data_IF_152273541781
#
_entry.id   IF_152273541781
#
_cell.length_a   1.000
_cell.length_b   1.000
_cell.length_c   1.000
_cell.angle_alpha   90.00
_cell.angle_beta   90.00
_cell.angle_gamma   90.00
#
_symmetry.space_group_name_H-M   'P 1'
#
loop_
_entity.id
_entity.type
_entity.pdbx_description
1 polymer ?
#
# COMPACT_ATOMS: atom_id res chain seq x y z
N UNK A 1 72.55 67.54 33.18
CA UNK A 1 72.35 67.98 34.61
C UNK A 1 70.62 68.48 33.94
N UNK A 2 70.00 67.46 35.18
CA UNK A 2 68.86 68.44 35.85
C UNK A 2 67.63 69.27 35.18
N UNK A 3 66.30 69.07 35.09
CA UNK A 3 65.59 68.92 35.60
C UNK A 3 63.93 68.64 35.21
N UNK A 4 62.68 67.78 36.04
CA UNK A 4 61.38 67.96 35.52
C UNK A 4 61.05 68.23 34.62
N UNK A 5 59.07 67.48 34.79
CA UNK A 5 58.35 66.71 35.39
C UNK A 5 57.53 66.84 34.39
N UNK A 6 56.39 65.44 34.24
CA UNK A 6 54.85 65.81 34.28
C UNK A 6 54.47 64.67 33.80
N UNK A 7 53.87 63.91 35.00
CA UNK A 7 52.62 62.60 35.19
C UNK A 7 51.42 62.97 33.62
N UNK A 8 51.20 61.86 33.28
CA UNK A 8 49.57 61.83 33.36
C UNK A 8 49.22 60.10 33.52
N UNK A 9 48.04 60.18 33.58
CA UNK A 9 47.45 59.04 34.30
C UNK A 9 47.40 58.06 32.58
N UNK A 10 46.78 56.59 32.84
CA UNK A 10 45.59 55.70 32.29
C UNK A 10 45.72 54.38 32.28
N UNK A 11 45.29 53.70 33.34
CA UNK A 11 43.94 52.94 34.04
C UNK A 11 43.84 52.07 32.71
N UNK A 12 43.81 50.95 33.44
CA UNK A 12 43.90 49.31 32.99
C UNK A 12 42.99 48.93 31.97
N UNK A 13 43.02 48.18 30.87
CA UNK A 13 42.15 47.53 30.13
C UNK A 13 42.46 45.93 30.28
N UNK A 14 41.55 45.59 31.73
CA UNK A 14 41.30 44.15 31.39
C UNK A 14 40.66 43.45 30.23
N UNK A 15 40.79 42.55 30.32
CA UNK A 15 40.67 41.80 29.04
C UNK A 15 39.44 41.19 29.89
N UNK A 16 38.07 40.92 28.65
CA UNK A 16 36.88 40.40 28.99
C UNK A 16 37.05 39.12 27.57
N UNK A 17 37.78 38.17 27.35
CA UNK A 17 37.20 37.29 26.41
C UNK A 17 36.29 36.25 26.38
N UNK A 18 35.22 36.59 26.33
CA UNK A 18 33.65 35.79 26.61
C UNK A 18 33.97 35.30 25.43
N UNK A 19 34.30 33.71 26.36
CA UNK A 19 34.08 32.74 25.69
C UNK A 19 32.30 32.12 26.27
N UNK A 20 31.43 32.47 24.72
CA UNK A 20 30.19 31.26 24.81
C UNK A 20 30.39 30.52 24.82
N UNK A 21 30.23 29.38 25.65
CA UNK A 21 29.75 27.93 25.37
C UNK A 21 28.65 27.91 24.65
N UNK A 22 28.75 27.58 23.52
CA UNK A 22 27.28 26.99 23.00
C UNK A 22 27.31 25.42 23.52
N UNK A 23 26.66 25.38 24.94
CA UNK A 23 26.22 24.06 24.73
C UNK A 23 25.39 23.36 24.06
N UNK A 24 25.79 22.49 23.09
CA UNK A 24 25.55 21.42 21.99
C UNK A 24 25.10 20.56 23.14
N UNK A 25 23.69 20.48 23.02
CA UNK A 25 22.83 19.36 23.00
C UNK A 25 23.48 18.25 22.26
N UNK A 26 23.41 17.38 22.65
CA UNK A 26 24.00 16.08 22.15
C UNK A 26 22.05 15.47 21.57
N UNK A 27 21.70 16.05 20.78
CA UNK A 27 20.52 15.73 19.39
C UNK A 27 20.42 14.24 19.66
N UNK A 28 19.38 13.42 20.75
CA UNK A 28 18.80 12.03 20.48
C UNK A 28 18.51 11.43 19.72
N UNK A 29 19.46 11.11 19.00
CA UNK A 29 19.27 10.00 17.72
C UNK A 29 18.27 9.26 18.29
N UNK A 30 16.88 9.75 17.41
CA UNK A 30 15.78 8.72 17.52
C UNK A 30 16.24 7.81 16.66
N UNK A 31 16.29 6.42 16.99
CA UNK A 31 16.66 5.22 16.40
C UNK A 31 15.16 4.39 16.21
N UNK A 32 15.19 4.69 15.04
CA UNK A 32 13.54 3.82 14.17
C UNK A 32 13.92 2.55 14.45
N UNK A 33 12.95 2.05 15.22
CA UNK A 33 12.83 0.61 15.97
C UNK A 33 12.07 -0.26 14.94
N UNK A 34 11.22 0.16 13.68
CA UNK A 34 10.01 -0.65 12.26
C UNK A 34 11.53 -1.06 12.10
N UNK A 35 11.43 -2.75 11.93
CA UNK A 35 11.36 -3.92 11.07
C UNK A 35 10.42 -4.72 10.61
N UNK A 36 11.19 -5.20 8.94
CA UNK A 36 9.74 -5.91 8.43
C UNK A 36 10.36 -7.20 7.99
N UNK A 37 9.60 -7.55 7.83
CA UNK A 37 9.71 -8.94 7.25
C UNK A 37 8.72 -9.73 6.11
N UNK A 38 9.35 -9.89 4.90
CA UNK A 38 8.41 -10.04 4.39
C UNK A 38 8.22 -11.61 3.74
N UNK A 39 7.07 -12.89 4.24
CA UNK A 39 6.61 -13.50 4.09
C UNK A 39 5.81 -14.47 2.76
N UNK A 40 6.30 -15.44 2.50
CA UNK A 40 5.66 -16.01 1.15
C UNK A 40 5.33 -17.62 0.87
N UNK A 41 4.57 -17.68 1.31
CA UNK A 41 4.38 -19.90 0.77
C UNK A 41 4.94 -20.24 -0.57
N UNK A 42 5.02 -19.00 -1.29
CA UNK A 42 5.36 -19.30 -2.50
C UNK A 42 3.84 -19.42 -3.55
N UNK A 43 3.90 -19.94 -5.00
CA UNK A 43 2.99 -19.94 -5.62
C UNK A 43 1.72 -21.02 -5.38
N UNK A 44 0.79 -21.05 -5.51
CA UNK A 44 -0.38 -21.93 -5.62
C UNK A 44 -1.24 -21.49 -6.71
N UNK A 45 -1.70 -22.88 -7.37
CA UNK A 45 -2.18 -23.07 -8.91
C UNK A 45 -3.44 -22.82 -8.08
N UNK A 46 -3.93 -21.79 -9.91
CA UNK A 46 -4.67 -21.32 -9.99
C UNK A 46 -6.00 -21.73 -9.89
N UNK A 47 -7.29 -21.09 -10.67
CA UNK A 47 -8.51 -22.26 -10.61
C UNK A 47 -8.39 -22.85 -12.44
N UNK A 48 -8.87 -23.92 -12.16
CA UNK A 48 -8.86 -24.82 -13.49
C UNK A 48 -10.28 -24.38 -14.16
N UNK A 49 -11.33 -23.53 -13.60
CA UNK A 49 -12.76 -23.46 -14.39
C UNK A 49 -12.36 -21.98 -14.68
N UNK A 50 -13.26 -21.32 -15.64
CA UNK A 50 -14.10 -20.22 -15.72
C UNK A 50 -14.81 -19.54 -14.43
N UNK A 51 -14.94 -18.27 -14.08
CA UNK A 51 -15.98 -17.72 -13.33
C UNK A 51 -15.44 -18.54 -11.78
N UNK A 52 -13.98 -18.30 -11.10
CA UNK A 52 -13.79 -19.15 -10.08
C UNK A 52 -12.27 -18.42 -9.45
N UNK A 53 -11.97 -18.54 -8.44
CA UNK A 53 -11.04 -18.02 -7.57
C UNK A 53 -10.60 -19.09 -6.91
N UNK A 54 -9.38 -18.72 -6.40
CA UNK A 54 -8.59 -19.81 -5.32
C UNK A 54 -8.42 -18.86 -4.01
N UNK A 55 -7.81 -18.85 -2.61
CA UNK A 55 -7.42 -18.19 -1.88
C UNK A 55 -6.55 -19.03 -1.20
N UNK A 56 -5.40 -18.44 -1.06
CA UNK A 56 -4.15 -18.84 -0.49
C UNK A 56 -3.54 -17.47 0.42
N UNK A 57 -3.08 -18.03 1.56
CA UNK A 57 -2.28 -16.67 2.33
C UNK A 57 -1.13 -17.05 2.45
N UNK A 58 -0.09 -15.41 2.99
CA UNK A 58 0.90 -15.60 3.92
C UNK A 58 1.17 -15.24 5.27
N UNK A 59 2.23 -15.81 6.45
CA UNK A 59 1.90 -15.85 7.29
C UNK A 59 2.94 -15.32 8.42
N UNK A 60 3.03 -14.12 8.97
CA UNK A 60 3.60 -13.52 10.01
C UNK A 60 4.17 -14.66 10.90
N UNK A 61 5.15 -15.18 11.33
CA UNK A 61 5.65 -16.47 12.41
C UNK A 61 6.03 -15.37 13.74
N UNK A 62 6.42 -13.73 13.22
CA UNK A 62 6.95 -12.96 14.10
C UNK A 62 6.77 -11.60 13.89
N UNK A 63 5.74 -10.66 14.65
CA UNK A 63 5.41 -9.33 14.33
C UNK A 63 4.23 -9.43 14.03
N UNK A 64 3.20 -8.58 13.22
CA UNK A 64 1.80 -7.86 13.28
C UNK A 64 2.16 -7.91 11.63
N UNK A 65 0.83 -8.51 10.68
CA UNK A 65 0.81 -7.93 9.47
C UNK A 65 0.04 -6.21 9.08
N UNK A 66 1.13 -5.76 9.12
CA UNK A 66 0.81 -3.88 8.44
C UNK A 66 0.22 -4.11 6.94
N UNK A 67 0.57 -4.86 5.99
CA UNK A 67 -0.14 -5.00 4.63
C UNK A 67 0.29 -6.04 4.05
N UNK A 68 0.16 -6.42 2.76
CA UNK A 68 0.34 -7.39 2.13
C UNK A 68 -0.08 -7.35 0.45
N UNK A 69 0.60 -8.39 0.39
CA UNK A 69 0.05 -8.39 -1.33
C UNK A 69 -0.27 -9.80 -2.43
N UNK A 70 0.13 -9.75 -3.47
CA UNK A 70 -0.28 -10.84 -4.55
C UNK A 70 0.91 -10.59 -5.43
N UNK A 71 1.10 -11.81 -6.13
CA UNK A 71 1.87 -11.55 -7.50
C UNK A 71 1.13 -13.02 -8.07
N UNK A 72 1.12 -12.40 -9.60
CA UNK A 72 0.20 -13.76 -10.24
C UNK A 72 1.07 -14.21 -11.28
N UNK A 73 1.58 -15.25 -11.72
CA UNK A 73 2.14 -15.91 -12.77
C UNK A 73 0.67 -16.35 -13.70
N UNK A 74 0.36 -15.63 -15.01
CA UNK A 74 -1.00 -15.42 -15.75
C UNK A 74 -1.20 -16.33 -16.86
N UNK A 75 0.08 -17.03 -17.30
CA UNK A 75 0.48 -17.49 -18.69
C UNK A 75 0.51 -16.38 -19.36
N UNK A 76 0.51 -16.96 -20.76
CA UNK A 76 0.70 -16.42 -22.55
C UNK A 76 -0.46 -16.42 -23.16
N UNK A 77 -0.59 -15.57 -23.79
CA UNK A 77 -1.33 -15.53 -25.30
C UNK A 77 -2.64 -15.51 -24.36
N UNK A 78 -3.74 -15.62 -25.65
CA UNK A 78 -4.96 -15.06 -24.84
C UNK A 78 -5.86 -15.81 -23.67
N UNK A 79 -5.05 -16.58 -23.29
CA UNK A 79 -6.00 -17.36 -21.99
C UNK A 79 -5.44 -16.66 -20.51
N UNK A 80 -4.63 -15.79 -20.65
CA UNK A 80 -3.92 -14.71 -19.97
C UNK A 80 -4.51 -14.10 -19.76
N UNK A 81 -5.82 -13.49 -20.51
CA UNK A 81 -6.75 -12.38 -20.57
C UNK A 81 -7.73 -12.17 -19.29
N UNK A 82 -8.01 -13.60 -18.75
CA UNK A 82 -9.19 -13.83 -17.88
C UNK A 82 -8.33 -14.05 -16.53
N UNK A 83 -7.09 -14.17 -16.34
CA UNK A 83 -6.40 -14.23 -14.54
C UNK A 83 -5.97 -13.06 -14.15
N UNK A 84 -7.02 -13.25 -13.00
CA UNK A 84 -6.17 -12.01 -12.74
C UNK A 84 -6.21 -11.96 -10.94
N UNK A 85 -6.56 -10.46 -10.12
CA UNK A 85 -6.76 -10.55 -8.60
C UNK A 85 -7.66 -10.36 -8.21
N UNK A 86 -8.76 -11.04 -7.23
CA UNK A 86 -9.74 -10.88 -7.20
C UNK A 86 -9.58 -10.29 -5.37
N UNK A 87 -8.47 -10.26 -4.75
CA UNK A 87 -8.31 -9.45 -3.60
C UNK A 87 -6.87 -9.77 -2.90
N UNK A 88 -6.95 -8.84 -1.67
CA UNK A 88 -5.53 -9.11 -1.05
C UNK A 88 -6.18 -8.36 0.46
N UNK A 89 -6.09 -9.11 1.58
CA UNK A 89 -6.93 -8.69 2.60
C UNK A 89 -6.47 -9.61 3.99
N UNK A 90 -6.60 -8.57 5.11
CA UNK A 90 -5.87 -9.26 6.30
C UNK A 90 -7.37 -10.32 7.10
N UNK A 91 -6.52 -11.69 7.70
CA UNK A 91 -7.03 -12.54 7.91
C UNK A 91 -6.44 -13.20 9.11
N UNK A 92 -7.78 -13.37 10.31
CA UNK A 92 -7.45 -13.82 11.56
C UNK A 92 -6.47 -15.23 11.38
N UNK A 93 -6.91 -16.00 10.66
CA UNK A 93 -6.08 -17.35 10.97
C UNK A 93 -6.05 -17.84 9.31
N UNK A 94 -5.89 -17.25 8.40
CA UNK A 94 -5.36 -17.96 7.08
C UNK A 94 -6.37 -18.51 6.16
N UNK A 95 -7.98 -18.07 6.69
CA UNK A 95 -8.62 -18.61 5.88
C UNK A 95 -10.23 -17.54 6.17
N UNK A 96 -10.43 -16.65 7.29
CA UNK A 96 -11.38 -16.10 7.60
C UNK A 96 -11.48 -14.86 7.04
N UNK A 97 -12.46 -14.31 5.68
CA UNK A 97 -12.48 -13.01 5.32
C UNK A 97 -13.79 -12.14 5.74
N UNK A 98 -13.01 -11.03 6.37
CA UNK A 98 -13.60 -10.40 6.97
C UNK A 98 -14.66 -9.45 5.93
N UNK A 99 -15.77 -9.88 5.49
CA UNK A 99 -17.05 -9.31 4.46
C UNK A 99 -18.30 -9.02 5.33
N UNK A 100 -18.79 -9.59 6.65
CA UNK A 100 -19.71 -9.18 7.49
C UNK A 100 -19.82 -7.79 7.60
N UNK A 101 -19.26 -7.12 8.83
CA UNK A 101 -19.71 -5.63 9.50
C UNK A 101 -18.42 -4.46 8.75
N UNK A 102 -18.96 -3.39 8.93
CA UNK A 102 -18.14 -2.09 8.51
C UNK A 102 -17.40 -1.91 10.19
N UNK A 103 -16.37 -0.88 10.16
CA UNK A 103 -15.46 -1.01 11.64
C UNK A 103 -14.25 -1.31 11.51
N UNK A 104 -13.99 -1.69 12.99
CA UNK A 104 -12.77 -2.14 13.25
C UNK A 104 -13.38 -3.84 13.44
N UNK A 105 -12.97 -4.88 12.59
CA UNK A 105 -13.26 -6.35 12.51
C UNK A 105 -12.38 -7.26 12.86
N UNK A 106 -11.28 -6.64 13.14
CA UNK A 106 -9.76 -7.29 13.65
C UNK A 106 -9.11 -6.55 14.50
N UNK A 107 -7.88 -7.71 15.39
CA UNK A 107 -6.74 -6.76 15.52
C UNK A 107 -5.70 -7.68 15.63
N UNK A 108 -4.37 -6.98 15.70
CA UNK A 108 -3.31 -8.03 15.90
C UNK A 108 -3.44 -9.51 14.70
N UNK A 109 -3.94 -9.51 13.34
CA UNK A 109 -3.82 -10.01 12.57
C UNK A 109 -2.47 -10.48 12.01
N UNK A 110 -2.09 -11.78 11.87
CA UNK A 110 -0.65 -12.36 11.84
C UNK A 110 -0.91 -12.90 9.94
N UNK A 111 -1.91 -13.49 9.36
CA UNK A 111 -2.49 -14.11 7.83
C UNK A 111 -2.58 -12.65 7.03
N UNK A 112 -2.40 -13.04 5.62
CA UNK A 112 -2.46 -11.97 4.67
C UNK A 112 -3.02 -12.98 3.47
N UNK A 113 -4.13 -12.87 3.35
CA UNK A 113 -4.96 -13.61 2.09
C UNK A 113 -4.80 -13.07 0.60
N UNK A 114 -4.24 -13.91 -0.50
CA UNK A 114 -4.23 -13.60 -1.58
C UNK A 114 -5.28 -14.10 -2.48
N UNK A 115 -5.38 -13.81 -3.25
CA UNK A 115 -6.94 -13.92 -3.19
C UNK A 115 -7.11 -14.13 -5.13
N UNK A 116 -6.92 -14.85 -5.89
CA UNK A 116 -6.76 -15.19 -7.71
C UNK A 116 -7.75 -15.42 -8.43
N UNK A 117 -8.14 -14.87 -9.33
CA UNK A 117 -9.41 -15.30 -10.25
C UNK A 117 -9.34 -15.25 -11.67
N UNK A 118 -9.90 -16.41 -11.73
CA UNK A 118 -10.01 -16.82 -13.45
C UNK A 118 -11.13 -16.20 -14.24
N UNK A 119 -12.16 -15.58 -14.74
CA UNK A 119 -12.95 -14.84 -15.55
C UNK A 119 -12.94 -15.52 -16.81
N UNK A 120 -13.17 -15.12 -17.73
CA UNK A 120 -13.98 -16.08 -19.40
C UNK A 120 -12.74 -16.96 -19.86
N UNK A 121 -11.44 -17.13 -19.19
CA UNK A 121 -10.37 -18.33 -19.38
C UNK A 121 -9.55 -18.47 -18.35
N UNK A 122 -9.10 -19.59 -18.60
CA UNK A 122 -8.04 -20.20 -17.76
C UNK A 122 -6.90 -20.75 -18.16
N UNK A 123 -5.90 -21.02 -17.20
CA UNK A 123 -4.69 -21.04 -18.14
C UNK A 123 -3.72 -22.29 -16.91
N UNK A 124 -2.96 -23.25 -17.57
CA UNK A 124 -2.50 -24.24 -16.76
C UNK A 124 -1.55 -23.90 -15.96
N UNK A 125 -0.72 -22.97 -16.22
CA UNK A 125 0.28 -21.69 -15.73
C UNK A 125 0.08 -20.80 -14.90
N UNK A 126 -1.17 -20.48 -14.73
CA UNK A 126 -2.04 -19.56 -13.99
C UNK A 126 -1.63 -19.79 -12.24
N UNK A 127 -0.68 -19.09 -11.41
CA UNK A 127 -0.96 -19.14 -10.24
C UNK A 127 -0.95 -17.59 -9.44
N UNK A 128 -1.50 -17.96 -7.81
CA UNK A 128 -1.08 -16.71 -7.18
C UNK A 128 0.32 -16.83 -6.02
N UNK A 129 0.83 -15.97 -5.76
CA UNK A 129 1.95 -16.22 -4.66
C UNK A 129 1.09 -14.66 -4.13
N UNK A 130 0.59 -15.25 -2.35
CA UNK A 130 0.56 -13.98 -1.43
C UNK A 130 1.51 -13.92 -0.93
N UNK A 131 1.54 -12.59 -0.26
CA UNK A 131 2.82 -11.77 0.59
C UNK A 131 1.98 -11.34 1.47
N UNK A 132 2.89 -11.27 3.05
CA UNK A 132 2.51 -10.78 3.97
C UNK A 132 4.19 -10.05 4.56
N UNK A 133 3.46 -8.48 4.83
CA UNK A 133 4.39 -7.84 5.20
C UNK A 133 4.14 -7.76 6.72
N UNK A 134 5.52 -8.17 7.26
CA UNK A 134 5.45 -8.94 8.98
C UNK A 134 5.99 -7.94 9.57
N UNK A 135 5.65 -7.14 10.47
CA UNK A 135 5.92 -5.32 11.12
C UNK A 135 6.36 -5.83 12.46
N UNK A 136 7.03 -5.17 12.67
CA UNK A 136 7.52 -5.24 14.29
C UNK A 136 7.87 -3.64 14.44
N UNK A 137 7.68 -3.36 15.88
CA UNK A 137 7.99 -2.21 16.46
C UNK A 137 8.28 -2.12 17.84
N UNK A 138 9.20 -1.08 18.22
CA UNK A 138 8.98 -0.79 20.00
C UNK A 138 7.60 0.70 20.58
N UNK A 139 7.44 0.93 20.05
CA UNK A 139 6.30 1.56 19.72
C UNK A 139 5.19 1.08 19.66
N UNK A 140 4.70 0.49 18.26
CA UNK A 140 3.48 0.20 17.61
C UNK A 140 3.88 -1.56 17.87
N UNK A 141 2.75 -1.87 19.14
CA UNK A 141 3.20 -3.15 19.41
C UNK A 141 1.81 -3.82 18.95
N UNK A 142 0.48 -3.27 18.70
CA UNK A 142 -0.54 -3.49 18.47
C UNK A 142 -1.40 -2.98 16.91
N UNK A 143 -1.87 -4.11 15.86
CA UNK A 143 -2.75 -3.51 14.83
C UNK A 143 -4.03 -3.72 14.92
N UNK A 144 -4.99 -3.01 14.39
CA UNK A 144 -6.13 -2.92 14.32
C UNK A 144 -6.75 -2.94 12.68
N UNK A 145 -7.34 -3.79 12.21
CA UNK A 145 -8.04 -3.89 10.69
C UNK A 145 -9.30 -3.02 10.73
N UNK A 146 -9.74 -2.48 10.32
CA UNK A 146 -10.71 -1.28 9.80
C UNK A 146 -11.57 -1.53 8.70
N UNK A 147 -12.75 -2.13 7.99
CA UNK A 147 -13.43 -2.29 6.90
C UNK A 147 -15.01 -1.81 6.60
N UNK A 148 -14.23 -0.94 5.63
CA UNK A 148 -15.40 -0.40 4.97
C UNK A 148 -16.10 -1.43 3.81
N UNK A 149 -17.41 -1.01 2.86
CA UNK A 149 -17.91 -2.05 1.64
C UNK A 149 -18.93 -1.47 1.47
N UNK A 150 -18.85 -1.53 0.15
CA UNK A 150 -20.07 -0.75 -0.50
C UNK A 150 -20.94 -1.91 -1.43
N UNK A 151 -21.94 -2.50 -1.86
CA UNK A 151 -22.78 -2.55 -2.86
C UNK A 151 -22.03 -2.45 -4.42
N UNK A 152 -22.02 -3.36 -4.74
CA UNK A 152 -21.72 -2.87 -6.71
C UNK A 152 -20.18 -3.07 -6.79
N UNK A 153 -19.33 -2.61 -8.25
CA UNK A 153 -20.35 -2.34 -8.85
C UNK A 153 -21.00 -3.30 -9.79
N UNK A 154 -22.48 -2.63 -10.16
CA UNK A 154 -22.89 -3.99 -11.42
C UNK A 154 -23.13 -3.17 -12.52
N UNK A 155 -22.70 -2.17 -12.61
CA UNK A 155 -22.98 -1.34 -14.17
C UNK A 155 -21.57 -2.28 -14.73
N UNK A 156 -21.41 -2.38 -15.90
CA UNK A 156 -20.10 -2.98 -17.06
C UNK A 156 -19.06 -1.41 -16.42
N UNK A 157 -17.72 -1.41 -16.55
CA UNK A 157 -17.12 -0.40 -16.97
C UNK A 157 -17.07 0.82 -15.87
N UNK A 158 -17.48 0.37 -14.96
CA UNK A 158 -17.83 1.51 -13.59
C UNK A 158 -17.38 1.04 -12.12
N UNK A 159 -16.32 2.24 -12.33
CA UNK A 159 -15.22 2.19 -10.70
C UNK A 159 -16.67 2.26 -9.83
N UNK A 160 -16.57 1.70 -8.78
CA UNK A 160 -16.75 2.10 -7.40
C UNK A 160 -15.90 1.95 -6.47
N UNK A 161 -15.63 3.19 -5.93
CA UNK A 161 -14.76 3.45 -5.05
C UNK A 161 -15.10 3.01 -3.22
N UNK A 162 -14.35 2.30 -2.22
CA UNK A 162 -14.81 2.47 -0.75
C UNK A 162 -13.70 3.09 0.07
N UNK A 163 -13.73 3.28 0.98
CA UNK A 163 -13.03 4.11 1.90
C UNK A 163 -12.98 3.28 3.14
N UNK A 164 -11.81 2.38 4.30
CA UNK A 164 -12.16 2.67 5.11
C UNK A 164 -10.72 3.48 5.89
N UNK A 165 -11.10 4.28 6.87
CA UNK A 165 -10.81 5.13 7.49
C UNK A 165 -10.13 4.37 9.32
N UNK A 166 -8.89 4.62 9.82
CA UNK A 166 -8.54 4.21 10.67
C UNK A 166 -9.05 5.49 11.77
N UNK A 167 -9.26 4.16 12.69
CA UNK A 167 -9.55 5.42 13.72
C UNK A 167 -8.80 6.77 14.33
N UNK A 168 -9.07 7.85 14.75
CA UNK A 168 -9.00 9.34 15.26
C UNK A 168 -7.54 8.51 16.71
N UNK A 169 -6.36 9.35 16.19
CA UNK A 169 -5.15 8.89 17.36
C UNK A 169 -4.36 7.61 16.82
N UNK A 170 -4.49 6.74 15.62
CA UNK A 170 -3.98 6.15 14.92
C UNK A 170 -3.14 6.16 13.78
N UNK A 171 -2.37 5.72 13.33
CA UNK A 171 -1.43 5.81 12.09
C UNK A 171 -2.21 4.78 11.31
N UNK A 172 -2.24 5.06 9.91
CA UNK A 172 -2.39 4.19 8.57
C UNK A 172 -0.64 3.39 8.37
N UNK A 173 -0.82 2.05 8.39
CA UNK A 173 0.39 1.25 8.28
C UNK A 173 0.31 0.30 7.12
N UNK A 174 -0.92 0.44 6.24
CA UNK A 174 -1.14 -0.40 5.23
C UNK A 174 -2.59 -0.76 4.87
N UNK A 175 -2.88 -1.42 4.06
CA UNK A 175 -4.14 -2.21 3.66
C UNK A 175 -4.52 -2.96 2.64
N UNK A 176 -6.21 -3.22 2.08
CA UNK A 176 -5.73 -3.77 1.20
C UNK A 176 -7.43 -3.85 0.35
N UNK A 177 -7.77 -5.13 -0.64
CA UNK A 177 -9.21 -4.46 -1.61
C UNK A 177 -9.58 -6.22 -1.99
N UNK A 178 -10.55 -6.08 -1.89
CA UNK A 178 -11.51 -7.40 -2.28
C UNK A 178 -13.08 -7.08 -2.73
N UNK A 179 -13.16 -8.03 -4.12
CA UNK A 179 -14.32 -8.22 -4.73
C UNK A 179 -15.29 -9.20 -4.49
N UNK A 180 -16.35 -9.54 -4.03
CA UNK A 180 -17.24 -10.67 -4.20
C UNK A 180 -18.63 -10.58 -4.93
N UNK A 181 -18.99 -11.64 -5.92
CA UNK A 181 -18.60 -13.16 -5.38
C UNK A 181 -17.60 -13.70 -6.94
N UNK A 182 -17.13 -14.08 -6.69
CA UNK A 182 -16.10 -14.55 -7.93
C UNK A 182 -16.33 -15.10 -9.43
N UNK A 183 -17.87 -15.64 -8.91
CA UNK A 183 -18.82 -16.35 -10.05
C UNK A 183 -19.23 -15.21 -11.22
N UNK A 184 -18.84 -13.78 -10.37
CA UNK A 184 -19.11 -12.91 -11.84
C UNK A 184 -18.10 -12.60 -12.83
N UNK A 185 -16.80 -13.43 -12.32
CA UNK A 185 -15.78 -13.44 -13.68
C UNK A 185 -14.92 -12.13 -14.16
N UNK A 186 -15.87 -11.54 -13.94
CA UNK A 186 -14.83 -10.30 -14.53
C UNK A 186 -15.11 -9.05 -13.16
N UNK A 187 -16.02 -9.06 -12.26
CA UNK A 187 -15.76 -8.45 -10.99
C UNK A 187 -14.17 -8.71 -10.72
N UNK A 188 -13.75 -7.55 -10.46
CA UNK A 188 -12.02 -6.97 -9.60
C UNK A 188 -11.94 -6.44 -8.79
N UNK A 189 -11.01 -6.02 -7.94
CA UNK A 189 -10.48 -4.75 -8.18
C UNK A 189 -9.64 -4.17 -8.63
N UNK A 190 -9.88 -2.90 -8.86
CA UNK A 190 -8.12 -2.54 -10.33
C UNK A 190 -7.84 -1.06 -9.07
N UNK A 191 -7.78 -0.93 -8.18
CA UNK A 191 -7.37 -0.48 -7.01
C UNK A 191 -7.30 -0.70 -5.88
N UNK A 192 -6.11 -0.35 -4.80
CA UNK A 192 -5.98 -0.53 -3.66
C UNK A 192 -5.08 0.62 -2.95
N UNK A 193 -5.31 2.00 -2.21
CA UNK A 193 -4.54 2.65 -2.23
C UNK A 193 -4.44 3.55 -1.15
N UNK A 194 -3.68 3.95 -0.34
CA UNK A 194 -3.55 5.38 0.52
C UNK A 194 -4.68 6.37 0.26
N UNK A 195 -5.07 6.88 1.44
CA UNK A 195 -5.73 8.45 1.15
C UNK A 195 -5.77 9.24 2.41
N UNK A 196 -6.69 10.30 2.17
CA UNK A 196 -6.99 10.76 3.74
C UNK A 196 -8.27 10.97 3.74
N UNK A 197 -9.04 10.92 4.79
CA UNK A 197 -10.50 11.30 4.70
C UNK A 197 -10.72 12.95 4.77
N UNK A 198 -10.61 13.65 4.20
CA UNK A 198 -10.42 15.09 3.54
C UNK A 198 -10.86 15.29 2.84
N UNK A 199 -11.27 16.75 2.45
CA UNK A 199 -11.29 17.01 1.52
C UNK A 199 -10.82 17.77 0.51
N UNK A 200 -9.21 17.79 0.97
CA UNK A 200 -8.18 18.00 -0.32
C UNK A 200 -8.37 16.68 -0.84
N UNK A 201 -8.91 15.26 -0.67
CA UNK A 201 -8.60 14.39 -0.82
C UNK A 201 -9.89 13.38 -1.75
N UNK A 202 -10.90 14.40 -1.46
CA UNK A 202 -12.22 14.31 -1.75
C UNK A 202 -13.07 13.22 -0.87
N UNK A 203 -12.15 13.11 0.37
CA UNK A 203 -12.89 11.91 1.44
C UNK A 203 -12.45 10.65 0.94
N UNK A 204 -11.16 10.23 0.28
CA UNK A 204 -10.55 9.35 -0.20
C UNK A 204 -10.90 8.45 -1.56
N UNK A 205 -11.15 9.47 -2.24
CA UNK A 205 -11.58 9.54 -4.13
C UNK A 205 -10.38 9.48 -4.79
N UNK A 206 -9.07 10.94 -3.68
CA UNK A 206 -8.09 10.67 -4.67
C UNK A 206 -7.20 10.13 -3.98
N UNK A 207 -6.09 9.76 -4.40
CA UNK A 207 -5.23 8.95 -3.80
C UNK A 207 -4.28 10.23 -2.97
N UNK A 208 -3.27 9.37 -1.91
CA UNK A 208 -2.51 10.28 -1.12
C UNK A 208 -0.87 10.27 -2.50
N UNK A 209 -0.29 11.82 -2.83
CA UNK A 209 0.59 12.14 -3.64
C UNK A 209 1.93 11.21 -3.46
N UNK A 210 2.96 11.52 -4.03
CA UNK A 210 4.12 11.09 -3.53
C UNK A 210 4.89 12.66 -2.78
N UNK A 211 5.07 12.15 -1.26
CA UNK A 211 5.59 12.43 -0.17
C UNK A 211 5.06 13.19 0.15
N UNK A 212 3.60 13.07 0.24
CA UNK A 212 2.65 12.91 1.47
C UNK A 212 2.75 11.86 2.69
N UNK A 213 2.19 12.81 3.84
CA UNK A 213 2.77 11.42 5.12
C UNK A 213 1.60 11.57 6.03
N UNK A 214 1.52 10.52 6.50
CA UNK A 214 0.63 10.23 7.64
C UNK A 214 -1.01 9.99 6.88
N UNK A 215 -1.02 9.62 5.89
CA UNK A 215 -2.39 8.87 5.40
C UNK A 215 -3.26 8.16 6.41
N UNK A 216 -4.34 8.61 6.61
CA UNK A 216 -5.37 7.78 7.57
C UNK A 216 -6.12 7.21 6.73
N UNK A 217 -6.32 6.76 6.06
CA UNK A 217 -7.49 6.10 5.11
C UNK A 217 -6.49 5.65 3.88
N UNK A 218 -7.67 4.49 3.64
CA UNK A 218 -7.45 2.91 2.49
C UNK A 218 -8.63 2.81 1.76
N UNK A 219 -8.12 3.54 0.31
CA UNK A 219 -9.38 3.06 -0.72
C UNK A 219 -9.15 1.95 -1.39
N UNK A 220 -10.62 1.04 -1.95
CA UNK A 220 -10.29 0.17 -2.60
C UNK A 220 -11.33 1.00 -3.77
N UNK A 221 -11.34 0.05 -5.19
CA UNK A 221 -11.98 0.87 -6.27
C UNK A 221 -12.52 -0.94 -7.35
N UNK A 222 -13.53 -1.44 -7.13
CA UNK A 222 -14.27 -2.36 -7.45
C UNK A 222 -14.43 -2.03 -9.09
N UNK A 223 -14.26 -2.94 -9.81
CA UNK A 223 -14.68 -2.81 -11.44
C UNK A 223 -15.22 -4.06 -11.81
N UNK A 224 -16.47 -3.94 -12.38
CA UNK A 224 -16.68 -5.15 -13.56
C UNK A 224 -16.98 -4.59 -14.97
N UNK A 225 -15.82 -5.88 -15.30
CA UNK A 225 -15.68 -5.71 -16.93
C UNK A 225 -16.72 -6.29 -17.95
N UNK A 226 -17.89 -6.33 -17.52
CA UNK A 226 -19.40 -6.73 -18.19
C UNK A 226 -19.85 -7.91 -18.03
N UNK A 227 -19.25 -8.63 -16.39
CA UNK A 227 -20.22 -9.72 -16.20
C UNK A 227 -21.75 -9.38 -15.64
N UNK A 228 -22.12 -10.29 -15.37
CA UNK A 228 -23.52 -10.07 -14.79
C UNK A 228 -23.65 -10.12 -12.78
N UNK A 229 -24.11 -9.97 -12.30
CA UNK A 229 -24.76 -10.11 -10.86
C UNK A 229 -24.48 -8.93 -10.50
N UNK A 230 -25.96 -8.62 -9.15
CA UNK A 230 -26.49 -7.22 -8.67
C UNK A 230 -26.20 -7.43 -6.96
N UNK A 231 -25.65 -8.45 -7.22
CA UNK A 231 -25.12 -8.67 -5.40
C UNK A 231 -23.54 -8.18 -5.19
N UNK A 232 -23.05 -7.73 -5.87
CA UNK A 232 -21.66 -7.43 -6.03
C UNK A 232 -21.29 -6.74 -5.26
N UNK A 233 -20.20 -6.55 -4.08
CA UNK A 233 -19.92 -6.42 -3.37
C UNK A 233 -18.15 -5.69 -3.40
N UNK A 234 -17.63 -4.76 -3.00
CA UNK A 234 -16.16 -4.26 -2.52
C UNK A 234 -16.27 -3.98 -1.76
N UNK A 235 -15.17 -4.12 -0.74
CA UNK A 235 -13.99 -3.85 0.09
C UNK A 235 -13.03 -3.25 0.27
N UNK A 236 -12.67 -2.27 0.85
CA UNK A 236 -11.86 -1.85 1.43
C UNK A 236 -11.09 -1.72 2.86
N UNK A 237 -10.19 -2.20 3.42
CA UNK A 237 -9.58 -2.84 4.08
C UNK A 237 -8.19 -1.56 5.03
N UNK A 238 -8.15 -1.34 6.17
CA UNK A 238 -7.12 -0.35 6.44
C UNK A 238 -6.72 -0.92 7.45
N UNK A 239 -5.21 -1.28 7.83
CA UNK A 239 -4.07 -1.73 8.68
C UNK A 239 -4.09 -0.38 9.34
N UNK A 240 -4.50 -0.18 10.48
CA UNK A 240 -3.59 0.95 12.02
C UNK A 240 -3.19 0.07 12.78
N UNK A 241 -2.87 1.25 13.62
CA UNK A 241 -2.18 1.02 14.76
C UNK A 241 -3.24 0.34 15.82
N UNK A 242 -2.77 0.77 17.00
CA UNK A 242 -4.09 -0.08 18.03
C UNK A 242 -4.04 1.14 18.42
N UNK A 243 -5.08 1.48 19.56
CA UNK A 243 -5.51 2.43 20.62
C UNK A 243 -4.69 2.74 21.66
N UNK A 244 -4.45 3.71 22.05
CA UNK A 244 -3.84 4.32 23.16
C UNK A 244 -2.36 4.34 22.82
N UNK A 245 -2.00 4.29 22.10
CA UNK A 245 -0.04 3.96 21.70
C UNK A 245 -0.14 5.51 21.33
N UNK A 246 0.91 6.05 21.42
CA UNK A 246 1.35 7.56 21.84
C UNK A 246 2.01 7.56 20.44
N UNK A 247 1.47 7.53 19.13
CA UNK A 247 2.30 7.84 17.86
C UNK A 247 2.67 9.15 17.70
N UNK A 248 2.56 10.38 18.11
CA UNK A 248 3.06 11.49 17.85
C UNK A 248 4.44 11.21 17.11
N UNK A 249 5.48 10.45 17.39
CA UNK A 249 6.54 10.72 16.40
C UNK A 249 6.74 9.58 15.34
N UNK A 250 5.47 8.74 15.12
CA UNK A 250 5.54 8.69 14.06
C UNK A 250 5.14 8.42 12.43
N UNK A 251 5.96 8.57 11.46
CA UNK A 251 5.80 9.45 10.19
C UNK A 251 5.47 8.22 9.30
N UNK A 252 4.82 7.91 8.61
CA UNK A 252 4.68 7.40 7.77
C UNK A 252 4.79 8.29 6.41
N UNK A 253 5.43 7.77 5.30
CA UNK A 253 5.57 8.87 4.33
C UNK A 253 5.25 7.71 2.94
N UNK A 254 4.35 8.39 1.86
CA UNK A 254 3.91 7.61 1.01
C UNK A 254 4.88 8.26 -0.11
N UNK A 255 5.07 7.25 -1.11
CA UNK A 255 5.67 7.20 -2.37
C UNK A 255 4.64 6.97 -3.23
N UNK A 256 4.81 7.55 -4.65
CA UNK A 256 3.96 7.11 -5.26
C UNK A 256 4.56 7.22 -7.09
N UNK A 257 4.31 6.48 -7.80
CA UNK A 257 4.48 6.48 -9.27
C UNK A 257 3.63 6.07 -10.20
N UNK A 258 3.21 7.12 -11.15
CA UNK A 258 2.53 6.62 -12.42
C UNK A 258 3.09 6.62 -14.05
N UNK A 259 2.76 5.14 -14.47
CA UNK A 259 3.31 5.45 -15.83
C UNK A 259 1.87 4.79 -17.03
N UNK A 260 2.17 5.27 -18.04
CA UNK A 260 1.09 5.11 -19.30
C UNK A 260 0.92 3.77 -19.31
N UNK A 261 0.12 3.91 -19.92
CA UNK A 261 -0.47 2.08 -20.19
C UNK A 261 -0.42 0.67 -19.31
N UNK A 262 -1.07 -0.11 -19.42
CA UNK A 262 -0.73 -1.02 -20.74
C UNK A 262 -1.72 -0.81 -21.95
N UNK A 263 -1.86 0.01 -23.38
CA UNK A 263 -2.70 0.05 -24.07
C UNK A 263 -3.04 -0.94 -25.16
N UNK A 264 -2.07 -1.88 -25.55
CA UNK A 264 -2.26 -2.91 -26.27
C UNK A 264 -3.11 -4.03 -25.39
N UNK A 265 -4.43 -4.79 -26.42
CA UNK A 265 -5.04 -5.58 -26.13
C UNK A 265 -3.58 -7.18 -25.85
N UNK A 266 -4.05 -7.85 -24.10
CA UNK A 266 -2.82 -8.87 -23.90
C UNK A 266 -1.56 -8.39 -23.71
N UNK A 267 -1.70 -7.31 -22.94
CA UNK A 267 -0.44 -6.75 -22.27
C UNK A 267 -0.43 -6.07 -21.11
N UNK A 268 0.90 -6.76 -20.21
CA UNK A 268 1.19 -6.17 -19.21
C UNK A 268 1.76 -4.80 -19.23
N UNK A 269 2.27 -4.17 -17.70
CA UNK A 269 2.93 -2.93 -17.45
C UNK A 269 3.14 -3.19 -15.84
N UNK A 270 4.50 -3.27 -15.75
CA UNK A 270 4.99 -2.73 -14.83
C UNK A 270 5.31 -1.59 -14.19
N UNK A 271 5.11 -0.95 -13.17
CA UNK A 271 5.86 -0.01 -12.25
C UNK A 271 6.53 0.26 -10.97
N UNK A 272 7.20 0.51 -10.71
CA UNK A 272 7.73 0.05 -9.27
C UNK A 272 8.30 1.41 -8.28
N UNK A 273 7.89 1.44 -6.92
CA UNK A 273 8.51 2.95 -6.21
C UNK A 273 9.41 1.82 -5.11
N UNK A 274 9.97 2.82 -4.08
CA UNK A 274 10.59 2.17 -2.77
C UNK A 274 10.50 3.70 -2.00
N UNK A 275 11.08 3.18 -0.73
CA UNK A 275 11.31 4.13 0.51
C UNK A 275 12.55 5.11 0.33
N UNK A 276 13.66 4.64 -0.18
CA UNK A 276 15.03 5.49 -0.35
C UNK A 276 15.41 5.09 1.12
N UNK A 277 15.46 6.51 1.81
CA UNK A 277 16.11 6.73 3.22
C UNK A 277 14.77 6.87 4.13
N UNK A 278 13.64 7.18 3.61
CA UNK A 278 11.92 8.01 4.30
C UNK A 278 12.05 6.84 5.32
N UNK A 279 12.00 5.27 5.47
CA UNK A 279 11.76 4.68 6.47
C UNK A 279 12.10 3.34 5.85
N UNK A 280 11.17 2.15 6.76
CA UNK A 280 10.76 0.90 6.38
C UNK A 280 9.45 0.65 5.15
N UNK A 281 9.42 0.18 4.26
CA UNK A 281 8.42 -0.73 3.49
C UNK A 281 7.34 -1.39 4.46
N UNK A 282 6.64 -0.72 4.67
CA UNK A 282 5.62 -1.26 5.64
C UNK A 282 4.04 -1.86 4.84
N UNK A 283 4.23 -1.23 3.71
CA UNK A 283 3.09 -1.48 2.84
C UNK A 283 3.03 -0.89 1.78
N UNK A 284 1.86 -1.27 0.83
CA UNK A 284 2.12 -0.20 -0.91
C UNK A 284 0.80 -0.78 -1.66
N UNK A 285 0.22 -0.28 -2.24
CA UNK A 285 -1.02 -0.33 -3.43
C UNK A 285 -0.48 -0.19 -4.63
N UNK A 286 -1.61 0.02 -5.63
CA UNK A 286 -1.50 -0.57 -6.87
C UNK A 286 -2.80 -0.15 -7.54
N UNK A 287 -2.80 0.76 -8.44
CA UNK A 287 -3.88 0.97 -9.62
C UNK A 287 -3.78 0.87 -11.14
N UNK A 288 -4.95 0.19 -11.39
CA UNK A 288 -4.98 0.52 -13.29
C UNK A 288 -5.84 1.68 -13.45
N UNK A 289 -5.84 2.54 -13.73
CA UNK A 289 -6.71 4.38 -13.94
C UNK A 289 -6.96 4.73 -15.01
N UNK A 290 -7.74 5.46 -14.74
CA UNK A 290 -7.90 6.80 -16.16
C UNK A 290 -6.16 7.89 -16.10
N UNK A 291 -5.73 7.59 -15.15
CA UNK A 291 -4.60 8.70 -14.60
C UNK A 291 -4.81 9.73 -13.73
N UNK A 292 -3.40 10.51 -13.17
CA UNK A 292 -4.29 11.77 -12.16
C UNK A 292 -4.80 11.38 -11.25
N UNK A 293 -4.68 10.20 -10.72
CA UNK A 293 -5.32 9.62 -9.58
C UNK A 293 -5.31 10.58 -8.10
N UNK A 294 -3.97 11.27 -7.74
CA UNK A 294 -3.42 11.66 -7.07
C UNK A 294 -3.60 13.53 -7.35
N UNK A 295 -4.50 13.89 -8.06
CA UNK A 295 -4.95 15.10 -8.59
C UNK A 295 -6.79 15.16 -8.48
N UNK A 296 -7.17 14.02 -9.41
CA UNK A 296 -8.25 13.89 -9.28
C UNK A 296 -9.46 12.58 -8.86
N UNK A 297 -10.55 12.70 -8.73
CA UNK A 297 -11.17 11.43 -8.16
C UNK A 297 -10.88 10.43 -8.96
N UNK A 298 -10.92 9.43 -8.61
CA UNK A 298 -10.33 7.82 -9.12
C UNK A 298 -11.27 7.71 -10.33
N UNK A 299 -10.55 7.70 -11.65
CA UNK A 299 -11.59 6.81 -12.91
C UNK A 299 -10.97 5.69 -13.42
N UNK A 300 -11.70 4.75 -14.26
CA UNK A 300 -11.75 3.65 -14.28
C UNK A 300 -10.91 3.75 -15.56
N UNK A 301 -10.15 2.98 -15.98
CA UNK A 301 -9.26 2.68 -17.28
C UNK A 301 -10.36 2.71 -18.17
N UNK A 302 -9.29 2.88 -19.43
CA UNK A 302 -10.23 2.91 -20.79
C UNK A 302 -10.84 1.18 -21.18
N UNK A 303 -10.70 0.35 -20.76
CA UNK A 303 -11.53 -0.67 -21.01
C UNK A 303 -12.16 -1.30 -19.37
N UNK A 304 -12.79 -2.39 -19.67
CA UNK A 304 -13.50 -3.07 -19.00
C UNK A 304 -12.96 -4.35 -18.73
N UNK A 305 -12.14 -5.12 -19.18
CA UNK A 305 -11.21 -5.88 -19.33
C UNK A 305 -10.28 -5.48 -18.66
N UNK A 306 -9.48 -4.13 -18.30
CA UNK A 306 -7.78 -4.03 -17.49
C UNK A 306 -8.19 -4.38 -16.09
N UNK A 307 -7.31 -5.35 -15.80
CA UNK A 307 -7.54 -5.76 -14.35
C UNK A 307 -5.48 -5.41 -13.69
N UNK A 308 -5.43 -5.38 -12.77
CA UNK A 308 -4.09 -6.07 -11.77
C UNK A 308 -3.73 -7.87 -11.79
N UNK A 309 -2.88 -7.98 -11.69
CA UNK A 309 -2.14 -9.16 -11.84
C UNK A 309 -1.29 -8.60 -10.62
N UNK A 310 -0.69 -8.08 -10.33
CA UNK A 310 0.14 -7.73 -9.03
C UNK A 310 0.06 -6.57 -8.21
N UNK A 311 0.40 -6.95 -7.10
CA UNK A 311 0.71 -5.68 -6.07
C UNK A 311 1.24 -6.08 -5.18
N UNK A 312 2.73 -6.14 -5.12
CA UNK A 312 3.71 -6.87 -4.05
C UNK A 312 5.02 -5.73 -3.42
N UNK A 313 5.47 -6.82 -2.35
CA UNK A 313 6.90 -6.46 -1.98
C UNK A 313 7.95 -6.78 -3.20
N UNK A 314 9.10 -5.81 -4.24
CA UNK A 314 9.68 -6.29 -4.32
C UNK A 314 11.15 -5.81 -4.65
N UNK A 315 12.09 -6.09 -5.57
CA UNK A 315 13.12 -5.19 -5.73
C UNK A 315 13.02 -4.12 -6.19
N UNK A 316 14.18 -3.30 -6.22
CA UNK A 316 14.17 -2.39 -7.21
C UNK A 316 14.41 -1.90 -8.87
N UNK A 317 14.19 -3.77 -9.11
CA UNK A 317 13.67 -3.73 -10.89
C UNK A 317 12.44 -4.58 -10.85
N UNK A 318 11.33 -4.38 -10.17
CA UNK A 318 10.17 -4.88 -10.09
C UNK A 318 9.92 -6.42 -10.04
N UNK A 319 11.10 -7.51 -9.18
CA UNK A 319 10.89 -8.45 -9.15
C UNK A 319 10.63 -8.66 -7.67
N UNK A 320 9.56 -9.56 -7.25
CA UNK A 320 9.03 -9.91 -5.77
C UNK A 320 10.35 -10.40 -5.04
N UNK A 321 9.94 -10.18 -3.88
CA UNK A 321 11.16 -10.73 -2.96
C UNK A 321 11.06 -11.80 -2.23
N UNK A 322 12.04 -12.74 -1.98
CA UNK A 322 11.35 -14.07 -1.52
C UNK A 322 11.30 -14.03 -0.13
N UNK A 323 10.92 -15.56 -0.16
CA UNK A 323 10.37 -15.46 1.77
C UNK A 323 11.65 -15.22 2.92
N UNK A 324 10.92 -14.21 4.06
CA UNK A 324 11.87 -13.93 4.86
C UNK A 324 13.50 -12.74 4.62
N UNK A 325 12.91 -12.25 3.55
CA UNK A 325 13.29 -10.91 3.23
C UNK A 325 13.32 -9.66 4.15
N UNK A 326 14.28 -9.28 4.95
CA UNK A 326 14.00 -8.68 6.16
C UNK A 326 14.40 -6.95 5.15
N UNK A 327 15.34 -6.68 3.57
CA UNK A 327 15.33 -5.39 2.96
C UNK A 327 14.11 -5.10 1.89
N UNK A 328 13.21 -5.44 2.08
CA UNK A 328 12.23 -5.09 0.94
C UNK A 328 12.17 -3.61 1.20
N UNK A 329 12.43 -2.73 -0.18
CA UNK A 329 12.61 -1.70 0.24
C UNK A 329 11.61 -0.67 -1.02
N UNK A 330 10.84 -1.66 -2.06
CA UNK A 330 9.95 -1.31 -2.96
C UNK A 330 9.13 -2.12 -2.86
N UNK A 331 7.93 -1.31 -3.60
CA UNK A 331 6.44 -2.41 -3.74
C UNK A 331 6.23 -2.15 -5.56
N UNK A 332 5.63 -2.81 -6.37
CA UNK A 332 5.62 -3.14 -7.56
C UNK A 332 3.94 -3.34 -7.86
N UNK A 333 3.30 -2.80 -8.62
CA UNK A 333 2.55 -2.90 -9.18
C UNK A 333 2.74 -3.49 -10.79
N UNK A 334 1.67 -4.52 -11.08
CA UNK A 334 1.28 -5.06 -12.27
C UNK A 334 0.32 -5.40 -12.66
N UNK A 335 0.20 -4.48 -13.62
CA UNK A 335 -1.23 -4.24 -14.22
C UNK A 335 -1.40 -5.12 -15.89
N UNK A 336 -2.85 -5.16 -16.77
CA UNK A 336 -2.69 -6.06 -17.74
C UNK A 336 -3.95 -5.12 -18.32
N UNK A 337 -4.49 -5.60 -19.65
CA UNK A 337 -4.93 -4.65 -20.81
C UNK A 337 -6.29 -6.18 -20.67
N UNK A 338 -6.40 -7.03 -20.03
CA UNK A 338 -7.13 -8.16 -20.50
C UNK A 338 -7.22 -8.61 -22.44
N UNK A 339 -8.83 -8.86 -22.81
CA UNK A 339 -8.44 -9.22 -24.35
C UNK A 339 -8.69 -7.99 -25.17
N UNK A 340 -8.67 -6.71 -24.54
CA UNK A 340 -9.13 -5.73 -25.91
C UNK A 340 -8.09 -4.62 -25.21
N UNK A 341 -7.87 -3.77 -26.44
CA UNK A 341 -7.14 -2.70 -26.32
C UNK A 341 -7.90 -1.56 -25.52
N UNK A 342 -6.70 -0.62 -24.87
CA UNK A 342 -7.14 0.02 -24.18
C UNK A 342 -6.65 1.59 -23.69
N UNK A 343 -7.42 2.70 -24.34
CA UNK A 343 -6.51 4.36 -24.38
C UNK A 343 -7.10 4.61 -23.20
N UNK A 344 -6.18 5.58 -23.10
CA UNK A 344 -5.84 6.52 -21.75
C UNK A 344 -5.71 5.53 -20.20
N UNK A 345 -5.31 4.35 -20.16
CA UNK A 345 -4.82 3.83 -19.24
C UNK A 345 -3.22 3.81 -18.66
N UNK A 346 -3.66 3.96 -17.63
CA UNK A 346 -2.52 4.48 -16.44
C UNK A 346 -1.87 3.34 -15.61
N UNK A 347 -0.91 3.45 -15.08
CA UNK A 347 -0.60 2.25 -13.86
C UNK A 347 0.02 2.90 -13.19
N UNK A 348 -0.12 2.63 -11.66
CA UNK A 348 -0.09 3.26 -10.48
C UNK A 348 0.61 2.32 -9.68
N UNK A 349 1.31 2.83 -8.61
CA UNK A 349 1.97 1.83 -7.53
C UNK A 349 2.32 2.97 -6.44
N UNK A 350 2.12 2.40 -4.94
CA UNK A 350 2.55 2.88 -4.24
C UNK A 350 3.35 2.11 -2.84
N UNK A 351 4.31 3.32 -1.96
CA UNK A 351 4.99 2.20 -1.14
C UNK A 351 4.75 3.49 0.38
N UNK A 352 4.38 2.58 1.61
CA UNK A 352 4.18 3.29 2.55
C UNK A 352 5.80 2.60 3.35
N UNK A 353 5.97 4.12 3.86
CA UNK A 353 7.51 3.79 4.37
C UNK A 353 7.46 4.41 5.72
N UNK A 354 7.56 3.67 6.66
CA UNK A 354 7.26 3.84 8.07
C UNK A 354 8.99 4.00 8.85
N UNK A 355 9.00 4.94 9.84
CA UNK A 355 9.66 5.14 10.69
C UNK A 355 8.69 6.10 12.17
N UNK A 356 9.33 5.29 13.39
CA UNK A 356 8.74 5.48 14.73
C UNK A 356 9.17 6.57 15.31
N UNK A 357 10.62 6.90 15.02
CA UNK A 357 11.27 8.18 15.68
C UNK A 357 11.18 8.14 17.24
N UNK A 358 11.98 6.83 17.87
CA UNK A 358 11.83 6.51 18.95
C UNK A 358 13.35 6.74 19.22
#
# INVERSE_FOLDING_TARGET
MHKRSLRHFAVGRALVMGAVLALAVPGVAYANTVSVTVKTPGATAGPSTTFSEISTHADCSSGLVSGGGIDQAIGTGTSSNGNHVNGTAPSSDGSTEYTGSTGVVGTDNTHWLGIGGSGGAVNGSFSSTPYAVCFTSNLINHTQTVMNKAAGPTTSSTPLAVTATCPANTVLLGGGARTTPADVGSLKPIASFPTFDNSAHDYGLKAAADGETNPDSWTAVGYNGGGGGTTNTTYAYAICSGGGINVSGVTVKVHHSEVSGPTSATTGQTVTVGCGTDGKLVSGGAAISGGSVTTTDFTGPGSGGDHLNGSYPSDSGGSPVGDGTTSAAYWTAYTHTGGAGSANTYSDVWALCANDGV
#
